data_IF_899981110221
#
_entry.id   IF_899981110221
#
_cell.length_a   1.000
_cell.length_b   1.000
_cell.length_c   1.000
_cell.angle_alpha   90.00
_cell.angle_beta   90.00
_cell.angle_gamma   90.00
#
_symmetry.space_group_name_H-M   'P 1'
#
loop_
_entity.id
_entity.type
_entity.pdbx_description
1 polymer ?
#
# COMPACT_ATOMS: atom_id res chain seq x y z
N UNK A 1 1.09 40.40 -28.43
CA UNK A 1 1.39 40.02 -27.32
C UNK A 1 2.47 39.17 -27.24
N UNK A 2 4.04 39.26 -27.51
CA UNK A 2 4.96 37.88 -28.07
C UNK A 2 6.07 38.08 -27.56
N UNK A 3 6.74 39.31 -26.69
CA UNK A 3 7.96 39.52 -26.73
C UNK A 3 8.28 39.66 -25.14
N UNK A 4 7.77 38.89 -24.38
CA UNK A 4 8.49 39.36 -22.50
C UNK A 4 9.31 38.30 -22.26
N UNK A 5 9.40 36.94 -22.71
CA UNK A 5 10.16 36.12 -22.30
C UNK A 5 11.97 36.24 -23.04
N UNK A 6 12.31 37.33 -23.83
CA UNK A 6 13.58 37.18 -24.28
C UNK A 6 14.53 38.01 -23.38
N UNK A 7 14.27 38.50 -22.22
CA UNK A 7 15.05 39.38 -21.37
C UNK A 7 15.22 39.11 -19.79
N UNK A 8 15.10 37.82 -19.97
CA UNK A 8 15.49 37.20 -19.04
C UNK A 8 16.93 36.36 -18.71
N UNK A 9 17.82 37.21 -17.62
CA UNK A 9 18.92 36.82 -17.42
C UNK A 9 18.94 35.73 -16.63
N UNK A 10 18.85 34.43 -16.89
CA UNK A 10 19.03 33.19 -16.17
C UNK A 10 20.05 33.30 -15.10
N UNK A 11 19.86 33.11 -14.22
CA UNK A 11 21.00 32.87 -12.87
C UNK A 11 21.47 31.53 -12.67
N UNK A 12 22.53 30.95 -12.30
CA UNK A 12 22.79 29.74 -11.88
C UNK A 12 22.34 29.19 -11.06
N UNK A 13 21.97 27.99 -11.28
CA UNK A 13 21.21 26.92 -10.03
C UNK A 13 21.88 26.77 -8.65
N UNK A 14 21.68 27.04 -7.54
CA UNK A 14 22.06 26.87 -6.56
C UNK A 14 23.09 25.43 -6.52
N UNK A 15 23.54 25.19 -5.66
CA UNK A 15 24.31 23.24 -5.68
C UNK A 15 23.43 22.67 -5.16
N UNK A 16 23.56 21.62 -5.83
CA UNK A 16 22.61 20.41 -6.19
C UNK A 16 22.46 19.70 -5.17
N UNK A 17 22.98 19.81 -3.66
CA UNK A 17 22.31 19.59 -2.58
C UNK A 17 21.79 20.49 -1.92
N UNK A 18 21.59 21.69 -2.47
CA UNK A 18 20.39 22.75 -1.71
C UNK A 18 18.78 22.34 -2.78
N UNK A 19 19.49 21.45 -3.94
CA UNK A 19 18.04 21.39 -4.95
C UNK A 19 17.77 20.38 -4.59
N UNK A 20 18.27 19.31 -3.91
CA UNK A 20 17.25 17.98 -3.65
C UNK A 20 16.29 17.73 -2.76
N UNK A 21 16.01 18.61 -2.15
CA UNK A 21 14.55 18.83 -1.39
C UNK A 21 13.45 19.23 -2.17
N UNK A 22 13.53 20.06 -3.28
CA UNK A 22 13.14 20.30 -4.39
C UNK A 22 12.45 19.12 -5.81
N UNK A 23 13.95 18.70 -5.84
CA UNK A 23 13.78 17.60 -7.18
C UNK A 23 13.25 16.05 -6.44
N UNK A 24 13.63 15.81 -5.38
CA UNK A 24 13.19 14.48 -4.33
C UNK A 24 12.65 14.73 -3.49
N UNK A 25 11.07 14.87 -3.75
CA UNK A 25 10.37 14.89 -2.45
C UNK A 25 10.12 14.04 -1.47
N UNK A 26 10.24 14.58 -0.59
CA UNK A 26 9.99 13.42 0.96
C UNK A 26 8.65 12.61 0.73
N UNK A 27 8.43 11.26 1.14
CA UNK A 27 7.23 10.47 0.53
C UNK A 27 7.00 8.76 2.00
N UNK A 28 5.81 8.47 2.52
CA UNK A 28 6.50 8.07 3.42
C UNK A 28 5.77 6.62 2.92
N UNK A 29 6.63 5.52 3.70
CA UNK A 29 6.83 4.06 3.11
C UNK A 29 5.57 3.60 3.73
N UNK A 30 4.27 3.26 2.79
CA UNK A 30 3.48 2.02 3.69
C UNK A 30 3.89 0.70 4.52
N UNK A 31 3.06 0.23 5.26
CA UNK A 31 3.25 -0.56 5.96
C UNK A 31 4.10 -2.42 5.24
N UNK A 32 3.17 -1.86 4.36
CA UNK A 32 3.24 -3.07 2.96
C UNK A 32 5.01 -3.11 2.07
N UNK A 33 5.56 -1.98 2.54
CA UNK A 33 6.85 -2.22 1.88
C UNK A 33 6.88 -1.04 0.54
N UNK A 34 5.79 -0.27 0.50
CA UNK A 34 5.57 0.16 -0.50
C UNK A 34 6.09 2.14 -1.34
N UNK A 35 5.95 2.44 -1.69
CA UNK A 35 6.08 4.27 -1.59
C UNK A 35 5.03 4.53 -3.12
N UNK A 36 3.95 5.67 -2.59
CA UNK A 36 3.48 6.39 -3.47
C UNK A 36 3.71 7.49 -4.22
N UNK A 37 4.07 7.77 -5.41
CA UNK A 37 4.50 8.84 -6.44
C UNK A 37 3.57 8.27 -7.65
N UNK A 38 3.30 9.33 -7.82
CA UNK A 38 2.34 9.57 -9.37
C UNK A 38 1.34 8.85 -9.80
N UNK A 39 0.93 8.55 -8.19
CA UNK A 39 -0.68 7.14 -8.52
C UNK A 39 0.07 6.04 -9.02
N UNK A 40 1.47 6.06 -8.45
CA UNK A 40 1.57 4.57 -8.79
C UNK A 40 2.79 3.84 -7.48
N UNK A 41 2.83 2.61 -6.86
CA UNK A 41 3.79 1.55 -6.22
C UNK A 41 4.55 1.56 -6.19
N UNK A 42 5.63 1.61 -5.52
CA UNK A 42 6.98 1.96 -6.11
C UNK A 42 7.55 0.74 -4.55
N UNK A 43 7.69 -0.27 -5.01
CA UNK A 43 8.71 -0.94 -3.81
C UNK A 43 9.99 -0.62 -3.24
N UNK A 44 10.22 -0.70 -2.05
CA UNK A 44 11.21 -0.58 -0.86
C UNK A 44 11.61 -1.81 -0.10
N UNK A 45 13.32 -1.90 -0.50
CA UNK A 45 13.98 -2.72 -0.21
C UNK A 45 13.89 -2.83 1.10
N UNK A 46 13.68 -4.27 2.05
CA UNK A 46 13.86 -4.43 3.63
C UNK A 46 15.23 -3.93 3.52
N UNK A 47 16.30 -4.07 3.23
CA UNK A 47 17.49 -3.07 3.77
C UNK A 47 17.18 -1.83 4.23
N UNK A 48 16.26 -1.02 3.99
CA UNK A 48 16.27 0.24 4.26
C UNK A 48 15.10 -0.11 5.35
N UNK A 49 15.56 0.62 6.64
CA UNK A 49 14.37 0.24 7.74
C UNK A 49 13.60 1.88 8.10
N UNK A 50 13.74 2.79 7.57
CA UNK A 50 13.43 3.94 7.43
C UNK A 50 11.90 4.14 7.07
N UNK A 51 11.25 4.84 8.29
CA UNK A 51 9.77 4.78 6.93
C UNK A 51 9.39 6.03 5.89
N UNK A 52 10.18 6.71 6.08
CA UNK A 52 10.33 7.45 4.52
C UNK A 52 11.71 7.91 3.90
N UNK A 53 11.16 7.89 2.64
CA UNK A 53 12.08 7.64 1.80
C UNK A 53 12.40 9.01 0.62
N UNK A 54 13.11 9.15 0.29
CA UNK A 54 12.78 10.53 -1.13
C UNK A 54 12.55 9.90 -2.70
N UNK A 55 12.11 10.46 -3.11
CA UNK A 55 11.72 10.02 -4.44
C UNK A 55 12.00 11.07 -5.57
N UNK A 56 13.00 10.36 -6.48
CA UNK A 56 12.92 11.57 -7.46
C UNK A 56 12.83 10.70 -9.00
N UNK A 57 12.15 11.10 -9.99
CA UNK A 57 12.01 10.75 -11.14
C UNK A 57 12.82 11.79 -12.64
N UNK A 58 13.55 10.86 -13.04
CA UNK A 58 14.30 11.55 -14.15
C UNK A 58 13.95 10.64 -15.06
N UNK A 59 12.87 10.87 -15.98
CA UNK A 59 12.13 10.56 -17.77
C UNK A 59 11.54 8.94 -17.22
N UNK A 60 11.81 8.13 -17.40
CA UNK A 60 11.62 7.01 -17.24
C UNK A 60 12.18 5.71 -16.05
N UNK A 61 12.99 6.90 -15.35
CA UNK A 61 13.73 6.46 -14.32
C UNK A 61 13.07 7.25 -13.24
N UNK A 62 13.16 6.23 -12.27
CA UNK A 62 12.65 6.62 -10.78
C UNK A 62 13.29 6.06 -9.32
N UNK A 63 13.91 6.79 -9.07
CA UNK A 63 15.32 6.28 -8.03
C UNK A 63 14.19 7.20 -6.50
N UNK A 64 14.29 6.18 -5.89
CA UNK A 64 14.52 5.90 -4.44
C UNK A 64 15.79 6.16 -3.80
N UNK A 65 15.50 7.28 -2.94
CA UNK A 65 16.86 7.99 -2.02
C UNK A 65 16.69 8.15 -0.60
N UNK A 66 17.59 7.59 0.41
CA UNK A 66 18.25 8.24 1.53
C UNK A 66 17.37 9.25 2.17
N UNK A 67 16.46 9.94 3.19
CA UNK A 67 16.13 10.82 3.63
C UNK A 67 16.92 11.79 3.51
N UNK A 68 17.87 10.98 4.45
CA UNK A 68 19.00 12.46 5.27
C UNK A 68 20.60 12.28 4.00
N UNK A 69 21.43 11.51 3.54
CA UNK A 69 22.01 11.24 3.05
C UNK A 69 22.03 11.87 1.14
N UNK A 70 20.95 11.16 0.73
CA UNK A 70 20.38 11.18 -0.45
C UNK A 70 20.82 10.28 -1.32
N UNK A 71 21.15 8.54 -0.33
CA UNK A 71 22.14 7.78 -1.28
C UNK A 71 21.32 7.31 -1.94
N UNK A 72 21.25 6.13 -3.05
CA UNK A 72 20.33 5.35 -3.56
C UNK A 72 20.22 4.24 -3.24
N UNK A 73 18.75 3.84 -2.66
CA UNK A 73 18.80 3.10 -2.36
C UNK A 73 17.95 2.15 -3.15
N UNK A 74 17.57 2.28 -4.13
CA UNK A 74 16.70 1.68 -5.31
C UNK A 74 16.38 2.31 -6.45
N UNK A 75 16.61 1.71 -7.72
CA UNK A 75 16.12 2.41 -8.76
C UNK A 75 15.30 1.43 -9.57
N UNK A 76 14.09 1.89 -10.22
CA UNK A 76 12.85 1.50 -10.69
C UNK A 76 12.73 2.31 -12.09
N UNK A 77 12.66 0.95 -13.12
CA UNK A 77 12.24 1.83 -14.38
C UNK A 77 10.59 1.91 -14.14
N UNK A 78 10.05 2.60 -14.63
CA UNK A 78 8.73 3.54 -14.52
C UNK A 78 8.08 2.73 -15.29
N UNK A 79 6.76 1.75 -15.02
CA UNK A 79 5.97 0.95 -16.22
C UNK A 79 4.37 2.05 -15.72
N UNK A 80 3.39 2.01 -17.03
CA UNK A 80 2.63 2.80 -17.28
C UNK A 80 1.22 1.54 -16.78
N UNK A 81 1.76 0.66 -15.92
CA UNK A 81 0.76 -0.68 -15.21
C UNK A 81 0.23 0.08 -14.53
N UNK A 82 -1.20 -0.78 -14.04
CA UNK A 82 -1.95 -0.13 -12.06
C UNK A 82 -1.29 -1.29 -11.15
N UNK A 83 -0.51 -2.23 -12.08
CA UNK A 83 0.30 -2.83 -10.74
C UNK A 83 1.51 -2.83 -9.84
N UNK A 84 1.60 -2.97 -8.64
CA UNK A 84 2.53 -2.42 -7.75
C UNK A 84 4.19 -2.53 -8.55
N UNK A 85 5.01 -2.08 -8.48
CA UNK A 85 6.28 -2.43 -8.58
C UNK A 85 7.15 -2.84 -8.28
N UNK A 86 7.60 -3.82 -8.41
CA UNK A 86 7.98 -4.70 -6.94
C UNK A 86 9.70 -4.70 -7.06
N UNK A 87 10.62 -4.76 -6.28
CA UNK A 87 11.72 -4.17 -5.89
C UNK A 87 12.28 -5.37 -5.59
N UNK A 88 14.14 -5.85 -5.90
CA UNK A 88 14.55 -6.94 -5.39
C UNK A 88 15.50 -6.98 -3.84
N UNK A 89 14.58 -7.57 -3.26
CA UNK A 89 14.79 -7.44 -2.00
C UNK A 89 13.96 -6.79 -0.74
N UNK A 90 12.92 -6.70 -1.36
CA UNK A 90 11.52 -6.04 -0.43
C UNK A 90 10.99 -6.97 0.63
N UNK A 91 10.93 -8.26 0.23
CA UNK A 91 10.72 -9.22 0.80
C UNK A 91 11.78 -10.19 1.21
N UNK A 92 11.80 -10.97 1.95
CA UNK A 92 12.93 -11.86 3.00
C UNK A 92 12.39 -13.33 1.91
N UNK A 93 13.54 -13.95 1.45
CA UNK A 93 13.21 -15.42 0.87
C UNK A 93 12.74 -16.25 1.99
N UNK A 94 13.47 -15.65 3.28
CA UNK A 94 13.15 -17.40 3.95
C UNK A 94 11.85 -17.13 4.41
N UNK A 95 11.63 -18.44 4.36
CA UNK A 95 10.11 -19.35 4.72
C UNK A 95 9.64 -18.43 6.01
N UNK A 96 8.51 -17.78 5.78
CA UNK A 96 7.47 -18.48 6.83
C UNK A 96 7.50 -18.93 8.06
N UNK A 97 8.09 -18.76 9.45
CA UNK A 97 7.96 -20.03 10.61
C UNK A 97 6.94 -20.77 10.17
N UNK A 98 6.80 -21.93 9.88
CA UNK A 98 5.71 -22.97 9.79
C UNK A 98 5.63 -23.28 11.24
N UNK A 99 4.47 -23.73 11.72
CA UNK A 99 3.89 -23.98 13.04
C UNK A 99 4.85 -25.11 13.30
N UNK A 100 5.99 -24.81 14.60
CA UNK A 100 6.80 -25.91 15.40
C UNK A 100 6.27 -26.90 15.93
N UNK A 101 4.67 -26.76 16.52
CA UNK A 101 4.28 -27.78 16.67
C UNK A 101 2.91 -28.44 15.42
N UNK A 102 2.53 -29.65 15.30
CA UNK A 102 1.84 -30.10 14.84
C UNK A 102 0.14 -30.09 15.38
N UNK A 103 -0.76 -28.98 14.27
CA UNK A 103 -1.76 -29.20 14.28
C UNK A 103 -3.02 -30.46 14.48
N UNK A 104 -3.24 -30.38 15.94
CA UNK A 104 -4.40 -31.21 16.24
C UNK A 104 -5.73 -30.91 16.33
N UNK A 105 -5.85 -29.81 15.73
CA UNK A 105 -7.47 -29.57 15.58
C UNK A 105 -8.50 -30.39 14.59
N UNK A 106 -9.37 -31.13 15.41
CA UNK A 106 -10.24 -32.30 14.83
C UNK A 106 -11.74 -31.10 14.59
N UNK A 107 -12.24 -30.87 13.73
CA UNK A 107 -13.47 -30.32 13.39
C UNK A 107 -14.30 -31.39 13.54
N UNK A 108 -15.18 -31.05 14.48
CA UNK A 108 -16.39 -32.30 14.99
C UNK A 108 -18.02 -31.39 14.29
N UNK A 109 -18.49 -32.06 13.61
CA UNK A 109 -19.66 -32.19 13.01
C UNK A 109 -20.62 -31.99 14.19
N UNK A 110 -21.20 -31.40 14.75
CA UNK A 110 -21.78 -31.47 15.57
C UNK A 110 -23.62 -31.11 14.82
N UNK A 111 -24.25 -32.10 14.75
CA UNK A 111 -25.69 -32.79 14.00
C UNK A 111 -26.27 -31.17 14.59
N UNK A 112 -26.84 -30.83 13.58
CA UNK A 112 -28.08 -29.37 14.11
C UNK A 112 -28.92 -29.92 14.92
N UNK A 113 -28.55 -28.77 16.07
CA UNK A 113 -29.76 -29.05 17.04
C UNK A 113 -31.15 -29.47 16.49
N UNK A 114 -32.25 -29.95 16.84
CA UNK A 114 -33.85 -29.49 16.70
C UNK A 114 -34.21 -28.46 16.87
N UNK A 115 -34.44 -27.37 16.21
CA UNK A 115 -34.47 -25.68 16.50
C UNK A 115 -36.10 -26.08 15.98
N UNK A 116 -36.83 -26.99 15.29
CA UNK A 116 -38.45 -27.06 15.32
C UNK A 116 -39.43 -25.65 15.99
N UNK A 117 -38.92 -26.34 17.43
CA UNK A 117 -39.69 -25.31 18.48
C UNK A 117 -39.50 -24.29 18.46
N UNK A 118 -38.07 -23.63 18.53
CA UNK A 118 -37.56 -22.28 18.37
C UNK A 118 -38.20 -21.05 18.05
N UNK A 119 -38.79 -21.24 17.52
CA UNK A 119 -39.93 -20.13 17.04
C UNK A 119 -41.11 -20.38 17.08
N UNK A 120 -41.74 -21.31 17.68
CA UNK A 120 -43.42 -21.53 17.91
C UNK A 120 -43.25 -20.25 18.79
N UNK A 121 -42.27 -19.95 20.07
CA UNK A 121 -42.31 -18.61 20.71
C UNK A 121 -43.21 -17.29 19.86
N UNK A 122 -42.73 -17.17 18.69
CA UNK A 122 -43.23 -16.36 17.47
C UNK A 122 -44.09 -16.07 16.41
N UNK A 123 -45.15 -17.41 16.37
CA UNK A 123 -46.31 -17.57 16.23
C UNK A 123 -47.37 -16.64 16.93
N UNK A 124 -47.34 -15.30 16.37
CA UNK A 124 -48.17 -14.23 16.29
C UNK A 124 -49.64 -14.90 15.76
N UNK A 125 -50.66 -15.38 16.56
CA UNK A 125 -51.81 -15.37 16.98
C UNK A 125 -51.92 -15.56 14.88
N UNK A 126 -52.78 -16.91 14.90
CA UNK A 126 -53.58 -17.27 13.86
C UNK A 126 -54.78 -16.75 13.55
N UNK A 127 -55.15 -15.54 12.75
CA UNK A 127 -56.34 -14.68 12.65
C UNK A 127 -57.41 -15.53 12.81
N UNK A 128 -57.95 -16.20 14.20
CA UNK A 128 -58.69 -16.78 14.27
C UNK A 128 -59.94 -15.57 15.31
N UNK A 129 -60.01 -14.01 14.66
CA UNK A 129 -61.48 -13.13 15.28
C UNK A 129 -61.59 -12.26 14.15
N UNK A 130 -61.84 -12.75 12.66
CA UNK A 130 -62.36 -11.88 11.62
C UNK A 130 -63.34 -12.80 10.95
N UNK A 131 -64.34 -13.05 11.29
CA UNK A 131 -65.42 -13.41 10.97
C UNK A 131 -66.84 -13.23 11.73
N UNK A 132 -67.51 -11.87 11.81
CA UNK A 132 -68.52 -11.27 12.00
C UNK A 132 -69.76 -12.29 11.60
N UNK A 133 -70.59 -12.98 11.68
CA UNK A 133 -71.98 -12.80 11.88
C UNK A 133 -72.72 -12.98 12.95
#
# INVERSE_FOLDING_TARGET
MEQHYKQETFSALPDGGRLVPYLAPMRKISWDGYVYYENRLYGVPLTHSGKTVRVQRTGDVLRILSPETHDEIYTHRVNWSRKPNNCIGQWSTEPEEQPTQRINSTLVFVPPKDTSKRFERFAILKEDSFNDK
#
